data_IF_443079336880
#
_entry.id   IF_443079336880
#
_cell.length_a   1.000
_cell.length_b   1.000
_cell.length_c   1.000
_cell.angle_alpha   90.00
_cell.angle_beta   90.00
_cell.angle_gamma   90.00
#
_symmetry.space_group_name_H-M   'P 1'
#
loop_
_entity.id
_entity.type
_entity.pdbx_description
1 polymer ?
#
# COMPACT_ATOMS: atom_id res chain seq x y z
N UNK A 1 -8.40 -42.49 30.29
CA UNK A 1 -7.36 -41.76 29.46
C UNK A 1 -7.67 -41.13 27.96
N UNK A 2 -8.05 -39.53 28.10
CA UNK A 2 -8.63 -38.95 26.82
C UNK A 2 -7.71 -38.28 26.13
N UNK A 3 -6.92 -38.85 24.84
CA UNK A 3 -6.14 -38.04 24.77
C UNK A 3 -6.69 -36.47 24.18
N UNK A 4 -6.38 -35.70 24.74
CA UNK A 4 -6.45 -33.88 24.36
C UNK A 4 -6.19 -34.05 23.21
N UNK A 5 -6.91 -33.64 22.08
CA UNK A 5 -7.01 -33.69 20.66
C UNK A 5 -6.46 -32.07 20.55
N UNK A 6 -4.75 -31.53 20.37
CA UNK A 6 -4.32 -30.48 20.23
C UNK A 6 -4.67 -30.02 18.96
N UNK A 7 -5.37 -29.12 18.86
CA UNK A 7 -6.21 -28.02 17.54
C UNK A 7 -5.18 -27.98 16.77
N UNK A 8 -4.84 -28.74 15.49
CA UNK A 8 -4.10 -29.18 15.02
C UNK A 8 -4.13 -27.31 14.13
N UNK A 9 -3.79 -26.17 14.29
CA UNK A 9 -4.17 -24.88 13.25
C UNK A 9 -3.86 -24.99 12.14
N UNK A 10 -4.86 -24.94 11.24
CA UNK A 10 -4.94 -25.43 9.42
C UNK A 10 -3.67 -24.73 8.82
N UNK A 11 -3.36 -25.34 7.70
CA UNK A 11 -2.08 -24.20 7.53
C UNK A 11 -3.10 -22.80 6.41
N UNK A 12 -4.08 -23.11 6.54
CA UNK A 12 -4.39 -21.68 5.80
C UNK A 12 -4.91 -20.49 7.10
N UNK A 13 -5.54 -21.43 8.51
CA UNK A 13 -5.60 -20.21 9.15
C UNK A 13 -3.77 -19.59 9.76
N UNK A 14 -2.76 -20.41 9.74
CA UNK A 14 -1.60 -20.18 9.72
C UNK A 14 -0.89 -18.94 8.84
N UNK A 15 -1.36 -19.06 7.59
CA UNK A 15 -0.70 -17.93 6.84
C UNK A 15 -1.95 -17.03 6.98
N UNK A 16 -3.23 -17.04 7.00
CA UNK A 16 -4.14 -15.65 7.47
C UNK A 16 -3.94 -14.72 8.93
N UNK A 17 -3.51 -15.36 9.82
CA UNK A 17 -2.62 -15.32 11.00
C UNK A 17 -1.46 -14.08 10.39
N UNK A 18 -0.56 -14.84 9.74
CA UNK A 18 0.90 -14.47 9.44
C UNK A 18 0.17 -13.16 8.68
N UNK A 19 -0.49 -13.35 7.87
CA UNK A 19 -0.82 -11.68 6.84
C UNK A 19 -1.45 -10.94 8.04
N UNK A 20 -2.39 -11.20 9.03
CA UNK A 20 -2.81 -10.40 9.81
C UNK A 20 -1.68 -9.39 10.64
N UNK A 21 -0.34 -10.05 10.80
CA UNK A 21 0.69 -9.84 11.60
C UNK A 21 1.43 -8.59 10.74
N UNK A 22 1.50 -9.24 9.42
CA UNK A 22 2.02 -8.49 8.34
C UNK A 22 1.39 -7.28 7.97
N UNK A 23 -0.18 -7.31 8.23
CA UNK A 23 -0.87 -5.78 7.94
C UNK A 23 -0.40 -4.98 9.07
N UNK A 24 -0.75 -5.54 10.61
CA UNK A 24 -0.66 -4.80 11.67
C UNK A 24 1.06 -4.13 11.39
N UNK A 25 2.16 -4.93 11.15
CA UNK A 25 3.59 -4.12 10.95
C UNK A 25 3.41 -3.19 9.72
N UNK A 26 3.00 -3.18 8.56
CA UNK A 26 2.89 -2.79 7.50
C UNK A 26 2.45 -1.03 7.98
N UNK A 27 1.48 -0.84 9.16
CA UNK A 27 0.52 0.02 9.78
C UNK A 27 1.17 0.61 10.32
N UNK A 28 2.01 -0.45 11.46
CA UNK A 28 2.47 0.42 12.46
C UNK A 28 4.01 1.36 11.99
N UNK A 29 4.53 0.61 10.92
CA UNK A 29 5.96 1.05 10.27
C UNK A 29 5.89 2.08 9.50
N UNK A 30 4.74 1.97 8.90
CA UNK A 30 3.98 3.36 7.83
C UNK A 30 3.89 4.72 8.84
N UNK A 31 4.97 5.71 7.88
CA UNK A 31 4.43 7.09 7.86
C UNK A 31 3.74 7.52 6.63
N UNK A 32 3.10 8.36 6.87
CA UNK A 32 2.58 9.29 5.86
C UNK A 32 3.41 10.38 4.96
N UNK A 33 3.87 10.77 4.14
CA UNK A 33 4.86 11.96 4.01
C UNK A 33 3.72 12.81 3.86
N UNK A 34 4.47 14.02 4.60
CA UNK A 34 4.00 15.24 4.65
C UNK A 34 3.20 16.06 3.38
N UNK A 35 4.10 15.56 2.55
CA UNK A 35 3.92 16.22 0.93
C UNK A 35 3.98 14.98 0.08
N UNK A 36 3.07 15.16 -0.99
CA UNK A 36 3.11 13.97 -1.87
C UNK A 36 2.74 14.95 -3.38
N UNK A 37 3.88 14.47 -4.63
CA UNK A 37 4.35 15.08 -5.69
C UNK A 37 2.85 14.28 -6.60
N UNK A 38 2.59 15.65 -7.15
CA UNK A 38 1.59 14.91 -8.47
C UNK A 38 2.25 15.66 -9.97
N UNK A 39 1.70 14.44 -10.07
CA UNK A 39 1.94 14.60 -12.06
C UNK A 39 1.42 16.09 -12.85
N UNK A 40 1.02 16.40 -13.46
CA UNK A 40 0.74 17.63 -14.13
C UNK A 40 -0.74 16.73 -14.41
N UNK A 41 -1.75 18.13 -14.27
CA UNK A 41 -2.72 18.26 -14.32
C UNK A 41 -3.48 17.28 -15.59
N UNK A 42 -4.31 15.81 -14.99
CA UNK A 42 -4.74 15.16 -16.31
C UNK A 42 -6.15 15.77 -16.81
N UNK A 43 -6.03 15.67 -18.47
CA UNK A 43 -7.44 16.42 -19.31
C UNK A 43 -9.37 16.21 -18.79
N UNK A 44 -9.11 15.67 -17.45
CA UNK A 44 -10.56 15.19 -16.98
C UNK A 44 -10.66 15.85 -16.19
N UNK A 45 -10.01 16.41 -15.54
CA UNK A 45 -10.67 16.73 -13.60
C UNK A 45 -10.57 15.91 -12.82
N UNK A 46 -9.91 14.56 -12.96
CA UNK A 46 -9.55 13.82 -12.08
C UNK A 46 -8.11 14.07 -11.13
N UNK A 47 -8.05 13.44 -10.25
CA UNK A 47 -6.51 13.53 -9.34
C UNK A 47 -5.61 13.46 -10.09
N UNK A 48 -4.36 13.65 -10.15
CA UNK A 48 -3.33 13.65 -11.01
C UNK A 48 -2.55 12.32 -10.90
N UNK A 49 -2.20 11.54 -11.38
CA UNK A 49 -0.69 10.57 -10.57
C UNK A 49 -0.23 10.91 -10.31
N UNK A 50 0.11 10.25 -8.91
CA UNK A 50 1.44 10.35 -8.11
C UNK A 50 2.77 9.99 -8.88
N UNK A 51 3.45 10.73 -9.03
CA UNK A 51 5.08 10.10 -9.45
C UNK A 51 5.78 10.00 -9.02
N UNK A 52 6.56 8.72 -9.58
CA UNK A 52 7.83 7.82 -9.06
C UNK A 52 8.70 8.69 -8.80
N UNK A 53 9.13 9.07 -7.67
CA UNK A 53 9.73 10.19 -6.99
C UNK A 53 10.09 9.40 -5.65
N UNK A 54 11.23 10.05 -4.79
CA UNK A 54 11.66 10.26 -3.41
C UNK A 54 10.65 10.51 -2.03
N UNK A 55 9.84 11.49 -2.91
CA UNK A 55 9.06 12.09 -2.08
C UNK A 55 7.77 10.94 -1.99
N UNK A 56 7.29 10.29 -3.30
CA UNK A 56 5.85 9.37 -2.92
C UNK A 56 6.46 7.78 -3.40
N UNK A 57 7.78 7.71 -3.31
CA UNK A 57 8.57 6.36 -2.27
C UNK A 57 7.81 5.69 -1.33
N UNK A 58 7.63 6.15 -0.10
CA UNK A 58 7.03 5.61 0.63
C UNK A 58 5.55 5.32 0.36
N UNK A 59 4.66 5.98 -0.30
CA UNK A 59 3.28 5.83 -0.25
C UNK A 59 3.28 4.73 -1.28
N UNK A 60 4.05 4.59 -2.52
CA UNK A 60 4.21 3.78 -3.23
C UNK A 60 4.46 2.17 -2.97
N UNK A 61 5.63 2.08 -2.17
CA UNK A 61 5.56 1.15 -1.28
C UNK A 61 4.77 0.55 -0.36
N UNK A 62 4.21 1.60 0.31
CA UNK A 62 3.32 0.55 1.29
C UNK A 62 1.98 0.10 -0.12
N UNK A 63 1.47 1.04 -0.66
CA UNK A 63 0.36 0.69 -1.10
C UNK A 63 0.43 -0.49 -2.28
N UNK A 64 1.56 -0.80 -2.57
CA UNK A 64 2.25 -1.96 -3.20
C UNK A 64 2.32 -2.96 -2.47
N UNK A 65 2.91 -2.56 -1.30
CA UNK A 65 2.55 -3.88 0.02
C UNK A 65 1.31 -4.32 0.41
N UNK A 66 0.44 -3.51 0.33
CA UNK A 66 -0.96 -3.98 0.72
C UNK A 66 -1.46 -4.72 -0.38
N UNK A 67 -1.52 -4.15 -1.90
CA UNK A 67 -1.59 -5.29 -3.04
C UNK A 67 -1.55 -6.44 -2.76
N UNK A 68 -0.31 -6.83 -2.64
CA UNK A 68 0.47 -8.11 -2.30
C UNK A 68 -0.07 -8.76 -1.96
N UNK A 69 -0.47 -8.33 -0.13
CA UNK A 69 -1.26 -8.95 0.64
C UNK A 69 -2.39 -9.14 0.46
N UNK A 70 -3.07 -8.37 -0.50
CA UNK A 70 -4.21 -8.81 -1.24
C UNK A 70 -4.34 -10.23 -1.98
N UNK A 71 -3.46 -10.03 -3.00
CA UNK A 71 -3.40 -10.96 -3.79
C UNK A 71 -3.02 -12.20 -3.01
N UNK A 72 -2.17 -12.16 -2.18
CA UNK A 72 -1.93 -13.53 -0.93
C UNK A 72 -3.34 -13.81 -0.71
N UNK A 73 -3.99 -13.13 0.44
CA UNK A 73 -5.53 -13.83 0.42
C UNK A 73 -5.95 -14.32 -0.63
N UNK A 74 -6.04 -14.33 -1.76
CA UNK A 74 -7.03 -14.92 -2.74
C UNK A 74 -6.76 -16.01 -3.07
N UNK A 75 -5.13 -16.34 -2.72
CA UNK A 75 -4.79 -17.24 -3.24
C UNK A 75 -4.86 -18.60 -2.25
N UNK A 76 -5.48 -18.39 -0.82
CA UNK A 76 -5.54 -18.58 -0.02
C UNK A 76 -6.68 -20.09 -0.02
N UNK A 77 -6.31 -21.40 0.09
CA UNK A 77 -6.93 -22.27 -0.62
C UNK A 77 -8.11 -22.55 0.97
N UNK A 78 -9.15 -23.07 0.92
CA UNK A 78 -10.33 -23.50 1.89
C UNK A 78 -10.23 -24.72 2.57
N UNK A 79 -10.20 -25.48 1.25
CA UNK A 79 -10.29 -26.96 1.77
C UNK A 79 -11.79 -27.30 1.88
N UNK A 80 -12.81 -26.58 1.34
CA UNK A 80 -14.13 -26.79 1.79
C UNK A 80 -14.63 -26.55 3.70
N UNK A 81 -13.59 -25.97 4.14
CA UNK A 81 -13.22 -25.06 5.36
C UNK A 81 -14.36 -23.55 5.42
N UNK A 82 -15.70 -23.61 6.31
CA UNK A 82 -16.34 -22.16 5.76
C UNK A 82 -16.07 -21.45 7.08
N UNK A 83 -14.94 -21.63 8.34
CA UNK A 83 -13.81 -20.76 8.86
C UNK A 83 -12.91 -20.06 7.89
N UNK A 84 -12.30 -20.52 6.53
CA UNK A 84 -11.40 -20.22 6.70
C UNK A 84 -11.76 -19.60 5.11
N UNK A 85 -12.83 -19.70 4.17
CA UNK A 85 -13.34 -18.47 4.01
C UNK A 85 -13.72 -17.15 4.43
N UNK A 86 -14.36 -17.37 5.62
CA UNK A 86 -15.06 -16.28 6.39
C UNK A 86 -13.81 -15.45 6.43
N UNK A 87 -12.68 -16.24 7.19
CA UNK A 87 -11.33 -15.22 7.55
C UNK A 87 -10.71 -15.13 6.55
N UNK A 88 -10.86 -15.42 5.08
CA UNK A 88 -10.10 -14.42 4.26
C UNK A 88 -10.88 -13.89 3.57
N UNK A 89 -12.50 -13.33 3.74
CA UNK A 89 -13.08 -12.55 2.95
C UNK A 89 -12.89 -11.10 4.12
N UNK A 90 -12.35 -11.43 5.50
CA UNK A 90 -12.66 -10.68 6.42
C UNK A 90 -10.64 -9.90 6.19
N UNK A 91 -9.84 -10.66 6.24
CA UNK A 91 -8.30 -10.52 5.79
C UNK A 91 -8.71 -9.55 4.29
N UNK A 92 -9.23 -9.89 3.33
CA UNK A 92 -9.55 -9.17 2.05
C UNK A 92 -10.10 -7.32 2.59
N UNK A 93 -11.23 -7.54 3.21
CA UNK A 93 -11.90 -6.52 3.50
C UNK A 93 -10.60 -5.60 4.32
N UNK A 94 -10.37 -6.52 5.38
CA UNK A 94 -9.32 -5.48 6.29
C UNK A 94 -8.18 -4.22 5.42
N UNK A 95 -7.42 -5.24 4.62
CA UNK A 95 -6.67 -4.65 3.41
C UNK A 95 -7.35 -3.78 2.49
N UNK A 96 -8.45 -4.22 2.07
CA UNK A 96 -8.68 -3.10 1.30
C UNK A 96 -9.71 -1.57 2.16
N UNK A 97 -9.89 -1.81 3.13
CA UNK A 97 -10.18 -0.55 3.93
C UNK A 97 -8.70 0.25 3.83
N UNK A 98 -7.96 -0.12 4.41
CA UNK A 98 -6.16 0.65 4.17
C UNK A 98 -6.04 0.99 3.16
N UNK A 99 -6.05 0.35 2.18
CA UNK A 99 -5.95 0.99 0.83
C UNK A 99 -6.40 2.28 0.44
N UNK A 100 -8.25 1.78 1.00
CA UNK A 100 -8.74 3.27 0.80
C UNK A 100 -8.95 4.04 1.87
N UNK A 101 -8.12 4.22 2.97
CA UNK A 101 -7.72 5.03 3.88
C UNK A 101 -6.29 5.76 2.91
N UNK A 102 -5.89 5.02 2.59
CA UNK A 102 -4.53 5.90 1.65
C UNK A 102 -5.11 6.87 0.50
N UNK A 103 -6.21 6.37 -0.09
CA UNK A 103 -6.58 6.58 -1.40
C UNK A 103 -7.23 8.03 -0.92
N UNK A 104 -8.13 7.97 0.38
CA UNK A 104 -8.68 9.18 0.98
C UNK A 104 -7.82 10.45 1.51
N UNK A 105 -6.95 9.79 1.84
CA UNK A 105 -5.60 10.71 2.54
C UNK A 105 -4.67 11.75 1.49
N UNK A 106 -4.48 10.84 0.55
CA UNK A 106 -3.99 11.24 -0.84
C UNK A 106 -4.93 12.33 -1.62
N UNK A 107 -6.00 11.86 -1.56
CA UNK A 107 -6.65 12.93 -2.34
C UNK A 107 -7.11 13.91 -1.68
N UNK A 108 -7.46 13.82 -0.05
CA UNK A 108 -7.00 15.40 0.38
C UNK A 108 -5.74 16.25 0.55
N UNK A 109 -4.50 15.43 0.74
CA UNK A 109 -3.07 16.31 0.04
C UNK A 109 -3.74 16.82 -1.54
N UNK A 110 -4.37 16.32 -2.38
CA UNK A 110 -4.14 16.87 -3.37
C UNK A 110 -5.33 18.00 -3.85
N UNK A 111 -6.20 18.03 -3.21
CA UNK A 111 -7.23 19.42 -3.20
C UNK A 111 -6.46 20.58 -2.05
N UNK A 112 -5.33 20.18 -1.20
CA UNK A 112 -4.59 21.94 -1.21
C UNK A 112 -3.79 21.64 -1.80
N UNK A 113 -2.87 20.92 -2.63
CA UNK A 113 -2.14 21.03 -3.85
C UNK A 113 -3.02 21.73 -5.21
N UNK A 114 -4.25 21.45 -5.04
CA UNK A 114 -4.77 21.84 -6.26
C UNK A 114 -4.93 23.63 -5.77
N UNK A 115 -5.85 23.35 -4.36
CA UNK A 115 -5.52 24.92 -3.68
C UNK A 115 -4.52 25.97 -3.37
N UNK A 116 -3.79 25.43 -3.82
CA UNK A 116 -2.21 25.99 -3.95
C UNK A 116 -1.28 26.51 -5.25
N UNK A 117 -2.20 25.42 -6.36
CA UNK A 117 -1.82 25.56 -7.69
C UNK A 117 -2.85 26.82 -8.09
N UNK A 118 -3.82 26.66 -7.87
CA UNK A 118 -4.49 27.78 -8.34
C UNK A 118 -4.86 29.00 -7.94
N UNK A 119 -4.19 29.55 -6.38
CA UNK A 119 -3.79 30.81 -5.72
C UNK A 119 -2.47 31.07 -6.31
N UNK A 120 -1.66 30.25 -7.12
CA UNK A 120 -0.42 30.50 -7.74
C UNK A 120 0.80 30.69 -6.95
N UNK A 121 0.73 30.07 -5.84
CA UNK A 121 1.65 29.77 -5.02
C UNK A 121 2.94 28.39 -5.18
N UNK A 122 2.14 27.81 -5.85
CA UNK A 122 3.10 26.30 -5.74
C UNK A 122 3.08 26.48 -8.03
N UNK A 123 4.21 26.12 -8.56
CA UNK A 123 4.41 26.18 -9.92
C UNK A 123 3.98 24.34 -10.11
N UNK A 124 3.48 24.04 -10.96
CA UNK A 124 3.90 22.64 -11.58
C UNK A 124 5.32 21.89 -11.68
N UNK A 125 5.47 20.71 -10.68
CA UNK A 125 6.69 19.94 -11.16
C UNK A 125 7.40 20.32 -12.43
N UNK A 126 8.29 20.72 -12.45
CA UNK A 126 9.28 20.64 -13.98
C UNK A 126 9.72 19.15 -14.36
N UNK A 127 9.91 18.76 -16.05
CA UNK A 127 10.07 17.32 -15.63
C UNK A 127 11.05 16.74 -15.62
N UNK A 128 12.03 17.01 -15.02
CA UNK A 128 13.56 17.08 -14.12
C UNK A 128 12.86 16.17 -13.27
N UNK A 129 12.33 16.82 -12.49
CA UNK A 129 11.92 16.26 -11.07
C UNK A 129 11.33 14.73 -11.32
N UNK A 130 10.37 14.33 -12.21
CA UNK A 130 9.97 13.43 -13.00
C UNK A 130 10.88 12.12 -13.11
N UNK A 131 12.29 12.72 -13.35
CA UNK A 131 13.22 11.72 -13.83
C UNK A 131 13.80 11.21 -12.44
N UNK A 132 13.82 11.56 -11.60
CA UNK A 132 14.51 11.37 -10.26
C UNK A 132 14.11 9.74 -9.73
N UNK A 133 14.39 8.67 -10.95
CA UNK A 133 14.85 7.62 -10.12
C UNK A 133 15.97 6.81 -10.71
N UNK A 134 17.30 7.84 -10.90
CA UNK A 134 18.52 7.36 -11.42
C UNK A 134 19.24 7.75 -10.10
N UNK A 135 19.69 7.24 -8.91
CA UNK A 135 21.06 7.03 -8.38
C UNK A 135 20.76 6.38 -6.99
N UNK A 136 20.74 5.00 -7.26
CA UNK A 136 20.43 4.08 -6.05
C UNK A 136 21.03 2.80 -6.31
N UNK A 137 21.78 2.16 -7.17
CA UNK A 137 22.54 1.51 -7.90
C UNK A 137 24.15 1.54 -7.12
N UNK A 138 24.65 1.11 -5.97
CA UNK A 138 25.99 0.92 -5.46
C UNK A 138 26.41 0.06 -6.10
N UNK A 139 27.14 0.42 -7.25
CA UNK A 139 28.23 -0.79 -7.97
C UNK A 139 29.16 -0.62 -6.91
N UNK A 140 29.44 -1.03 -5.58
CA UNK A 140 31.03 -1.49 -4.98
C UNK A 140 31.03 -2.83 -5.86
N UNK A 141 32.09 -2.47 -6.46
CA UNK A 141 33.24 -3.56 -7.01
C UNK A 141 34.31 -2.99 -6.68
N UNK A 142 34.77 -3.69 -5.64
CA UNK A 142 36.53 -3.58 -5.20
C UNK A 142 37.10 -4.47 -6.17
N UNK A 143 38.48 -4.41 -6.33
CA UNK A 143 39.34 -4.77 -7.07
C UNK A 143 40.21 -4.56 -8.64
#
# INVERSE_FOLDING_TARGET
TTPEAAETVSPAFTILNNMDTQLAQLKSSFTFPSHLSFAHSTPNGQTPPLLFNRTNAPYHAQTNALLQLLLQADTVISEGQPEVRKARKEMVKKVEAEIRSMEEKRDEVWEEVRIRRESGEEKEPDEEEERSWSDCSSVAKKQ
#
